data_IF_241469829272
#
_entry.id   IF_241469829272
#
_cell.length_a   1.000
_cell.length_b   1.000
_cell.length_c   1.000
_cell.angle_alpha   90.00
_cell.angle_beta   90.00
_cell.angle_gamma   90.00
#
_symmetry.space_group_name_H-M   'P 1'
#
loop_
_entity.id
_entity.type
_entity.pdbx_description
1 polymer ?
#
# COMPACT_ATOMS: atom_id res chain seq x y z
N UNK A 1 12.55 12.00 -0.49
CA UNK A 1 12.00 10.98 -0.11
C UNK A 1 11.76 9.89 -1.09
N UNK A 2 11.85 8.56 -0.83
CA UNK A 2 11.34 7.32 -1.88
C UNK A 2 9.82 6.65 -1.10
N UNK A 3 9.73 6.02 -2.24
CA UNK A 3 8.41 4.92 -1.70
C UNK A 3 9.01 4.15 -0.90
N UNK A 4 10.05 3.23 -1.43
CA UNK A 4 10.86 2.60 -0.02
C UNK A 4 11.40 2.84 1.09
N UNK A 5 11.60 4.03 1.38
CA UNK A 5 12.21 4.61 3.04
C UNK A 5 10.99 4.63 3.26
N UNK A 6 10.10 4.95 2.86
CA UNK A 6 8.37 5.15 3.68
C UNK A 6 8.23 3.46 3.99
N UNK A 7 8.18 2.41 2.90
CA UNK A 7 7.85 1.31 3.30
C UNK A 7 8.53 1.21 4.22
N UNK A 8 10.05 1.08 4.73
CA UNK A 8 10.85 0.74 5.99
C UNK A 8 10.66 1.12 7.10
N UNK A 9 9.61 2.12 7.36
CA UNK A 9 9.47 2.94 8.92
C UNK A 9 7.69 2.69 8.94
N UNK A 10 7.42 1.96 7.78
CA UNK A 10 5.52 1.27 8.50
C UNK A 10 5.42 -0.22 8.51
N UNK A 11 6.99 -0.86 7.84
CA UNK A 11 6.46 -2.15 8.19
C UNK A 11 6.10 -3.09 9.60
N UNK A 12 6.96 -2.20 10.27
CA UNK A 12 6.14 -2.86 11.65
C UNK A 12 5.21 -2.17 12.40
N UNK A 13 4.48 -1.00 11.79
CA UNK A 13 3.52 -0.92 12.16
C UNK A 13 1.88 -1.35 13.22
N UNK A 14 2.48 -1.57 14.43
CA UNK A 14 1.14 -1.77 15.10
C UNK A 14 0.03 -0.91 15.98
N UNK A 15 0.20 0.14 15.54
CA UNK A 15 -0.78 1.02 15.89
C UNK A 15 -2.08 0.80 16.23
N UNK A 16 -2.33 -0.04 14.88
CA UNK A 16 -4.46 -0.81 14.95
C UNK A 16 -4.67 -1.91 14.80
N UNK A 17 -5.88 -2.20 15.56
CA UNK A 17 -5.78 -4.21 14.71
C UNK A 17 -5.38 -5.01 13.54
N UNK A 18 -5.68 -3.84 12.38
CA UNK A 18 -5.22 -4.32 11.03
C UNK A 18 -3.96 -4.85 10.95
N UNK A 19 -3.01 -4.31 12.11
CA UNK A 19 -1.57 -5.47 11.69
C UNK A 19 -1.97 -6.75 12.07
N UNK A 20 -2.70 -6.95 12.78
CA UNK A 20 -3.04 -8.61 13.20
C UNK A 20 -3.56 -9.42 11.81
N UNK A 21 -4.09 -8.65 11.17
CA UNK A 21 -5.11 -9.70 9.87
C UNK A 21 -4.41 -9.40 8.21
N UNK A 22 -3.44 -7.89 8.12
CA UNK A 22 -3.09 -8.28 6.93
C UNK A 22 -1.57 -9.11 7.06
N UNK A 23 -1.63 -9.35 5.91
CA UNK A 23 -0.28 -10.06 5.35
C UNK A 23 0.79 -9.22 4.86
N UNK A 24 1.09 -8.16 4.45
CA UNK A 24 2.21 -6.69 4.51
C UNK A 24 1.34 -5.81 4.38
N UNK A 25 1.96 -4.65 4.35
CA UNK A 25 1.87 -3.18 4.51
C UNK A 25 1.87 -3.41 2.88
N UNK A 26 1.06 -2.58 2.52
CA UNK A 26 1.01 -1.45 1.30
C UNK A 26 0.28 -0.69 1.10
N UNK A 27 1.91 0.33 0.60
CA UNK A 27 1.77 1.86 0.78
C UNK A 27 1.43 2.55 0.02
N UNK A 28 2.11 1.77 -1.61
CA UNK A 28 1.46 2.80 -2.73
C UNK A 28 2.12 1.88 -4.16
N UNK A 29 2.22 2.70 -5.44
CA UNK A 29 2.81 2.57 -6.51
C UNK A 29 2.87 3.79 -6.99
N UNK A 30 3.68 4.19 -7.85
CA UNK A 30 4.12 5.15 -8.69
C UNK A 30 5.37 5.61 -8.78
N UNK A 31 5.68 7.35 -9.82
CA UNK A 31 7.33 7.55 -9.18
C UNK A 31 6.62 8.74 -8.12
N UNK A 32 8.05 9.27 -7.50
CA UNK A 32 7.39 10.46 -6.33
C UNK A 32 9.13 11.26 -6.97
N UNK A 33 8.56 13.06 -7.67
CA UNK A 33 7.59 13.36 -7.38
C UNK A 33 6.67 13.02 -8.41
N UNK A 34 5.18 13.15 -8.55
CA UNK A 34 4.37 12.74 -8.94
C UNK A 34 3.48 14.17 -9.37
N UNK A 35 2.57 14.80 -10.28
CA UNK A 35 1.98 15.53 -10.67
C UNK A 35 0.29 15.27 -9.91
N UNK A 36 0.44 13.86 -9.75
CA UNK A 36 -0.94 13.62 -9.01
C UNK A 36 -0.94 12.52 -8.15
N UNK A 37 -2.23 11.95 -7.32
CA UNK A 37 -1.92 11.37 -6.02
C UNK A 37 -3.38 10.92 -6.03
N UNK A 38 -3.55 9.19 -6.34
CA UNK A 38 -4.85 8.64 -5.86
C UNK A 38 -4.89 7.90 -4.71
N UNK A 39 -5.69 8.42 -4.10
CA UNK A 39 -5.91 7.31 -2.83
C UNK A 39 -7.43 6.80 -3.27
N UNK A 40 -6.69 5.47 -2.57
CA UNK A 40 -8.11 4.73 -2.42
C UNK A 40 -8.67 4.30 -0.61
N UNK A 41 -9.41 3.43 -0.33
CA UNK A 41 -10.18 3.31 0.80
C UNK A 41 -9.19 2.07 1.84
N UNK A 42 -8.49 1.07 1.16
CA UNK A 42 -7.87 0.35 1.73
C UNK A 42 -7.05 -1.24 0.76
N UNK A 43 -6.60 -1.58 1.17
CA UNK A 43 -5.55 -2.49 0.48
C UNK A 43 -6.75 -3.50 0.32
N UNK A 44 -7.14 -4.15 -1.48
CA UNK A 44 -8.11 -5.58 -1.15
C UNK A 44 -7.28 -6.75 -1.22
N UNK A 45 -7.91 -8.09 -1.19
CA UNK A 45 -6.86 -9.37 -1.11
C UNK A 45 -5.63 -9.36 -2.25
N UNK A 46 -5.79 -8.64 -2.96
CA UNK A 46 -4.96 -8.51 -4.12
C UNK A 46 -3.55 -8.07 -4.08
N UNK A 47 -3.96 -7.12 -3.45
CA UNK A 47 -2.94 -5.75 -3.32
C UNK A 47 -2.26 -6.19 -1.77
N UNK A 48 -2.82 -6.74 -0.41
CA UNK A 48 -2.34 -7.66 0.78
C UNK A 48 -1.14 -8.68 0.30
N UNK A 49 -1.51 -9.39 -0.82
CA UNK A 49 -1.09 -10.74 -1.07
C UNK A 49 0.20 -10.23 -1.80
N UNK A 50 0.18 -9.33 -2.19
CA UNK A 50 1.14 -8.93 -3.41
C UNK A 50 2.29 -7.52 -3.16
N UNK A 51 1.50 -6.76 -2.01
CA UNK A 51 2.26 -5.34 -1.49
C UNK A 51 2.70 -4.35 -2.47
N UNK A 52 1.57 -4.65 -3.66
CA UNK A 52 1.52 -3.30 -4.98
C UNK A 52 -0.33 -2.78 -4.54
N UNK A 53 -0.06 -1.13 -4.38
CA UNK A 53 -1.49 -0.87 -4.40
C UNK A 53 -2.44 -1.01 -6.12
N UNK A 54 -3.53 -0.76 -5.88
CA UNK A 54 -4.92 -0.84 -7.15
C UNK A 54 -4.04 -1.78 -8.38
N UNK A 55 -3.81 -2.98 -7.88
CA UNK A 55 -3.49 -3.94 -8.93
C UNK A 55 -4.61 -5.32 -8.90
N UNK A 56 -5.77 -5.66 -8.32
CA UNK A 56 -6.73 -6.25 -7.97
C UNK A 56 -7.66 -5.65 -9.13
N UNK A 57 -9.24 -6.12 -9.19
CA UNK A 57 -10.05 -5.97 -9.88
C UNK A 57 -10.56 -4.47 -10.33
N UNK A 58 -10.58 -3.77 -9.21
CA UNK A 58 -10.88 -2.11 -8.85
C UNK A 58 -9.54 -1.60 -9.44
N UNK A 59 -8.31 -2.12 -9.39
CA UNK A 59 -7.53 -1.26 -10.41
C UNK A 59 -7.19 -1.50 -11.54
N UNK A 60 -7.90 -2.33 -12.47
CA UNK A 60 -7.66 -2.94 -13.49
C UNK A 60 -8.71 -2.10 -14.53
N UNK A 61 -9.04 -1.07 -14.60
CA UNK A 61 -9.98 -0.41 -15.54
C UNK A 61 -9.59 -0.70 -16.89
#
# INVERSE_FOLDING_TARGET
MTLASLEAQWLGCTRCDLHKFRRQVVLGRGTIPAPYLFIGEAPGPTEDLRGVAFIGKAGRC
#
